data_IF_250036028017
#
_entry.id   IF_250036028017
#
_cell.length_a   1.000
_cell.length_b   1.000
_cell.length_c   1.000
_cell.angle_alpha   90.00
_cell.angle_beta   90.00
_cell.angle_gamma   90.00
#
_symmetry.space_group_name_H-M   'P 1'
#
loop_
_entity.id
_entity.type
_entity.pdbx_description
1 polymer ?
#
# COMPACT_ATOMS: atom_id res chain seq x y z
N UNK A 1 -13.03 19.61 23.93
CA UNK A 1 -12.93 19.50 22.78
C UNK A 1 -11.43 18.66 22.57
N UNK A 2 -10.69 17.92 23.20
CA UNK A 2 -9.52 16.90 23.05
C UNK A 2 -9.60 15.55 22.67
N UNK A 3 -11.15 15.16 22.30
CA UNK A 3 -11.28 14.06 22.43
C UNK A 3 -11.21 13.39 20.58
N UNK A 4 -11.43 14.64 19.69
CA UNK A 4 -11.48 14.18 18.46
C UNK A 4 -10.22 14.43 17.88
N UNK A 5 -9.12 15.21 18.45
CA UNK A 5 -8.37 15.54 18.20
C UNK A 5 -6.80 14.11 18.12
N UNK A 6 -7.16 13.68 19.18
CA UNK A 6 -6.61 11.88 19.46
C UNK A 6 -6.92 10.96 18.60
N UNK A 7 -8.25 10.76 18.30
CA UNK A 7 -8.74 10.17 17.01
C UNK A 7 -8.30 10.01 16.02
N UNK A 8 -7.99 11.50 15.40
CA UNK A 8 -7.00 11.63 14.57
C UNK A 8 -6.28 11.53 14.11
N UNK A 9 -4.72 11.74 15.30
CA UNK A 9 -2.99 11.65 15.19
C UNK A 9 -2.98 9.69 15.45
N UNK A 10 -4.12 8.48 15.69
CA UNK A 10 -4.17 7.62 15.79
C UNK A 10 -3.96 7.38 14.36
N UNK A 11 -5.35 7.82 13.23
CA UNK A 11 -5.58 7.54 11.75
C UNK A 11 -4.54 7.69 11.17
N UNK A 12 -3.98 8.99 11.45
CA UNK A 12 -2.50 9.57 10.59
C UNK A 12 -1.06 8.55 10.84
N UNK A 13 -1.00 8.05 11.97
CA UNK A 13 -0.15 7.04 12.51
C UNK A 13 -0.06 5.78 11.68
N UNK A 14 -1.61 5.14 11.50
CA UNK A 14 -1.62 4.07 10.49
C UNK A 14 -1.52 4.20 9.47
N UNK A 15 -1.83 5.58 8.34
CA UNK A 15 -1.76 6.02 6.99
C UNK A 15 -0.49 6.15 6.68
N UNK A 16 0.53 5.84 7.55
CA UNK A 16 1.63 6.50 7.43
C UNK A 16 2.61 4.67 6.91
N UNK A 17 3.08 5.20 5.53
CA UNK A 17 3.92 4.04 5.08
C UNK A 17 5.24 4.20 5.63
N UNK A 18 6.04 3.41 5.74
CA UNK A 18 6.94 3.47 6.16
C UNK A 18 7.79 4.48 6.40
N UNK A 19 8.87 4.80 7.20
CA UNK A 19 9.77 6.28 7.31
C UNK A 19 10.67 6.48 6.16
N UNK A 20 10.45 7.16 6.01
CA UNK A 20 11.76 7.86 4.93
C UNK A 20 12.69 7.17 4.77
N UNK A 21 13.56 7.47 5.78
CA UNK A 21 15.05 6.60 6.45
C UNK A 21 14.99 4.78 6.08
N UNK A 22 14.06 4.31 5.98
CA UNK A 22 14.05 2.77 5.79
C UNK A 22 14.58 2.60 4.06
N UNK A 23 15.90 2.18 3.93
CA UNK A 23 16.34 1.83 2.67
C UNK A 23 15.47 0.71 2.10
N UNK A 24 14.90 -0.06 2.50
CA UNK A 24 13.72 -1.47 1.91
C UNK A 24 12.66 -0.70 2.40
N UNK A 25 11.55 0.11 0.87
CA UNK A 25 10.37 0.25 1.67
C UNK A 25 9.56 -0.90 1.00
N UNK A 26 9.74 -1.95 1.72
CA UNK A 26 8.74 -3.24 1.56
C UNK A 26 7.92 -3.39 2.61
N UNK A 27 6.25 -3.39 1.50
CA UNK A 27 5.57 -4.28 2.54
C UNK A 27 4.18 -4.74 2.10
N UNK A 28 4.20 -6.08 2.81
CA UNK A 28 2.92 -6.76 1.67
C UNK A 28 1.85 -6.59 3.16
N UNK A 29 0.81 -6.60 2.19
CA UNK A 29 -0.97 -6.44 2.38
C UNK A 29 -1.73 -7.41 2.20
N UNK A 30 -2.44 -8.15 3.10
CA UNK A 30 -2.75 -9.11 2.65
C UNK A 30 -4.64 -9.02 2.16
N UNK A 31 -5.29 -9.36 1.31
CA UNK A 31 -6.78 -9.23 0.80
C UNK A 31 -7.72 -9.76 1.81
N UNK A 32 -7.74 -8.69 2.94
CA UNK A 32 -9.12 -8.85 3.75
C UNK A 32 -10.59 -8.88 3.75
N UNK A 33 -10.88 -7.70 2.88
CA UNK A 33 -12.06 -7.22 2.30
C UNK A 33 -11.78 -6.44 1.33
N UNK A 34 -11.59 -6.93 0.45
CA UNK A 34 -11.46 -6.27 -1.18
C UNK A 34 -10.28 -4.73 -1.47
N UNK A 35 -9.95 -4.81 -0.15
CA UNK A 35 -8.75 -3.42 -0.08
C UNK A 35 -7.65 -3.20 -0.95
N UNK A 36 -7.27 -4.75 -1.74
CA UNK A 36 -6.35 -4.88 -3.15
C UNK A 36 -7.33 -4.88 -4.30
N UNK A 37 -7.18 -4.03 -5.38
CA UNK A 37 -7.84 -3.78 -6.37
C UNK A 37 -7.08 -3.33 -7.52
N UNK A 38 -7.31 -4.26 -8.77
CA UNK A 38 -6.52 -4.14 -9.91
C UNK A 38 -7.06 -3.06 -10.33
N UNK A 39 -6.62 -1.69 -11.19
CA UNK A 39 -7.37 -0.77 -11.80
C UNK A 39 -6.64 -0.49 -12.93
N UNK A 40 -6.59 -1.45 -14.38
CA UNK A 40 -6.29 -1.53 -15.12
C UNK A 40 -4.26 -1.56 -14.84
N UNK A 41 -3.71 -0.78 -14.95
CA UNK A 41 -2.40 -0.68 -14.94
C UNK A 41 -1.87 -0.03 -13.72
N UNK A 42 -3.07 -0.07 -12.55
CA UNK A 42 -2.57 0.35 -11.15
C UNK A 42 -3.08 -0.61 -10.43
N UNK A 43 -2.54 -0.97 -9.09
CA UNK A 43 -2.92 -1.52 -8.15
C UNK A 43 -3.17 -0.48 -7.10
N UNK A 44 -4.82 -0.60 -6.38
CA UNK A 44 -5.29 0.00 -5.08
C UNK A 44 -4.29 -0.76 -3.89
N UNK A 45 -4.24 -0.25 -3.09
CA UNK A 45 -3.20 -0.61 -1.82
C UNK A 45 -3.50 0.26 -0.38
N UNK A 46 -4.35 -0.18 0.61
CA UNK A 46 -4.87 0.18 1.67
C UNK A 46 -3.94 1.65 2.34
N UNK A 47 -2.60 1.58 2.25
CA UNK A 47 -1.65 2.62 2.63
C UNK A 47 -1.14 3.41 1.30
N UNK A 48 -0.77 3.25 0.56
CA UNK A 48 -0.26 3.19 -0.84
C UNK A 48 -1.28 4.63 -1.55
N UNK A 49 -2.47 3.78 -1.71
CA UNK A 49 -3.61 4.18 -2.94
C UNK A 49 -3.15 3.79 -3.92
N UNK A 50 -3.69 4.26 -5.09
CA UNK A 50 -3.03 3.76 -6.57
C UNK A 50 -2.28 3.72 -6.40
N UNK A 51 -0.95 2.32 -6.98
CA UNK A 51 0.12 2.55 -7.56
C UNK A 51 0.25 1.82 -8.72
N UNK A 52 1.21 2.39 -9.77
CA UNK A 52 1.22 1.57 -10.82
C UNK A 52 2.52 0.49 -10.52
N UNK A 53 1.96 -0.11 -11.24
CA UNK A 53 2.23 -1.89 -11.19
C UNK A 53 2.80 -2.06 -12.69
N UNK A 54 4.18 -2.65 -12.50
CA UNK A 54 4.20 -3.66 -13.94
C UNK A 54 3.89 -5.35 -13.91
N UNK A 55 3.07 -5.62 -14.55
CA UNK A 55 2.64 -7.17 -14.22
C UNK A 55 3.38 -7.82 -15.19
N UNK A 56 4.35 -9.03 -13.95
CA UNK A 56 5.39 -9.71 -14.79
C UNK A 56 4.78 -11.40 -14.98
N UNK A 57 3.24 -11.19 -14.73
CA UNK A 57 2.33 -12.26 -15.18
C UNK A 57 0.63 -11.66 -15.24
N UNK A 58 0.05 -12.34 -16.00
CA UNK A 58 -1.01 -12.28 -15.89
C UNK A 58 -2.09 -12.63 -14.26
N UNK A 59 -2.49 -11.91 -13.84
CA UNK A 59 -3.43 -11.60 -12.90
C UNK A 59 -5.10 -12.56 -13.10
N UNK A 60 -4.63 -13.92 -13.33
CA UNK A 60 -5.93 -14.60 -13.26
C UNK A 60 -6.01 -15.04 -12.03
N UNK A 61 -6.93 -14.74 -11.18
CA UNK A 61 -7.62 -15.18 -9.73
C UNK A 61 -7.75 -14.27 -8.46
N UNK A 62 -7.57 -15.01 -7.43
CA UNK A 62 -7.77 -13.84 -6.75
C UNK A 62 -6.50 -13.80 -6.11
N UNK A 63 -6.41 -12.57 -5.90
CA UNK A 63 -5.20 -11.80 -5.13
C UNK A 63 -5.46 -12.15 -4.07
N UNK A 64 -4.29 -13.38 -2.83
CA UNK A 64 -4.23 -13.23 -1.64
C UNK A 64 -3.65 -12.08 -0.42
N UNK A 65 -2.54 -11.84 -1.26
CA UNK A 65 -1.59 -11.11 -0.95
C UNK A 65 -0.89 -9.71 -1.90
N UNK A 66 -0.52 -8.78 -1.83
CA UNK A 66 0.46 -7.95 -2.24
C UNK A 66 1.67 -7.52 -1.39
N UNK A 67 2.57 -7.31 -2.61
CA UNK A 67 4.10 -7.19 -1.96
C UNK A 67 4.93 -5.97 -2.33
N UNK A 68 4.46 -4.60 -2.00
CA UNK A 68 4.73 -3.31 -2.72
C UNK A 68 6.41 -3.28 -2.08
N UNK A 69 7.37 -2.69 -3.15
CA UNK A 69 8.79 -2.87 -2.84
C UNK A 69 9.07 -1.82 -3.50
N UNK A 70 9.17 -0.32 -2.60
CA UNK A 70 9.73 1.09 -2.82
C UNK A 70 10.95 1.02 -3.23
N UNK A 71 12.12 1.42 -4.18
CA UNK A 71 13.07 1.91 -4.17
C UNK A 71 13.07 3.26 -3.72
N UNK A 72 14.41 4.13 -3.50
CA UNK A 72 14.42 4.93 -2.87
C UNK A 72 14.48 6.38 -4.16
N UNK A 73 14.40 5.48 -5.05
CA UNK A 73 13.92 6.84 -6.37
C UNK A 73 12.31 6.90 -6.31
N UNK A 74 12.06 6.74 -5.35
CA UNK A 74 10.14 6.65 -5.48
C UNK A 74 9.47 5.53 -5.89
N UNK A 75 9.64 4.78 -7.00
CA UNK A 75 9.29 3.80 -7.48
C UNK A 75 8.74 2.68 -6.81
N UNK A 76 7.63 2.11 -7.11
CA UNK A 76 7.12 1.43 -6.44
C UNK A 76 6.82 -0.22 -7.58
N UNK A 77 6.79 -1.35 -7.24
CA UNK A 77 7.20 -2.56 -7.61
C UNK A 77 6.01 -4.01 -6.66
N UNK A 78 4.98 -3.88 -7.65
CA UNK A 78 4.29 -5.16 -6.86
C UNK A 78 4.10 -6.08 -7.39
#
# INVERSE_FOLDING_TARGET
MAIQSSVRNLADAYTRFKSKKNNLQSYTTKQTNENIAIIGNKIKLPKLGLVRFAKSREVEGRIVNATARGNPSGRYFV
#
